data_IF_111515963834
#
_entry.id   IF_111515963834
#
_cell.length_a   1.000
_cell.length_b   1.000
_cell.length_c   1.000
_cell.angle_alpha   90.00
_cell.angle_beta   90.00
_cell.angle_gamma   90.00
#
_symmetry.space_group_name_H-M   'P 1'
#
loop_
_entity.id
_entity.type
_entity.pdbx_description
1 polymer ?
#
# COMPACT_ATOMS: atom_id res chain seq x y z
N UNK A 1 15.95 13.46 -14.37
CA UNK A 1 16.08 12.03 -13.44
C UNK A 1 14.69 12.14 -13.78
N UNK A 2 14.84 10.83 -14.57
CA UNK A 2 13.69 10.37 -14.80
C UNK A 2 12.71 9.65 -14.03
N UNK A 3 11.58 9.69 -14.06
CA UNK A 3 9.89 8.68 -13.33
C UNK A 3 10.72 7.84 -13.34
N UNK A 4 10.92 7.36 -11.55
CA UNK A 4 10.24 5.92 -11.70
C UNK A 4 9.08 5.54 -12.00
N UNK A 5 9.02 4.55 -13.11
CA UNK A 5 7.82 4.25 -12.86
C UNK A 5 7.59 3.12 -11.76
N UNK A 6 6.25 3.90 -11.55
CA UNK A 6 5.15 3.18 -10.54
C UNK A 6 4.40 1.67 -10.95
N UNK A 7 5.02 0.52 -10.41
CA UNK A 7 3.34 -0.71 -10.55
C UNK A 7 2.15 -0.17 -10.35
N UNK A 8 1.13 -0.75 -11.30
CA UNK A 8 -0.24 -0.88 -10.93
C UNK A 8 -0.63 -0.98 -9.08
N UNK A 9 -0.11 -2.15 -8.69
CA UNK A 9 -0.48 -2.55 -7.12
C UNK A 9 0.65 -1.03 -6.63
N UNK A 10 1.66 -0.59 -6.89
CA UNK A 10 2.31 0.96 -6.11
C UNK A 10 1.47 2.05 -5.98
N UNK A 11 0.87 1.86 -7.38
CA UNK A 11 0.27 3.10 -7.39
C UNK A 11 -1.15 2.75 -5.93
N UNK A 12 -1.81 1.73 -6.38
CA UNK A 12 -2.57 1.64 -5.21
C UNK A 12 -2.81 1.66 -4.86
N UNK A 13 -1.89 1.51 -3.68
CA UNK A 13 -1.41 1.24 -1.99
C UNK A 13 -0.87 2.72 -1.98
N UNK A 14 -0.07 3.48 -2.43
CA UNK A 14 -0.35 5.01 -2.46
C UNK A 14 -1.30 6.00 -2.50
N UNK A 15 -2.36 5.02 -3.23
CA UNK A 15 -3.91 6.06 -2.95
C UNK A 15 -4.40 5.66 -1.75
N UNK A 16 -4.54 4.41 -1.45
CA UNK A 16 -5.07 3.37 -0.61
C UNK A 16 -4.76 4.04 0.98
N UNK A 17 -3.25 4.21 1.10
CA UNK A 17 -2.72 4.88 2.41
C UNK A 17 -3.05 6.86 2.29
N UNK A 18 -3.51 7.05 0.95
CA UNK A 18 -3.82 8.41 1.35
C UNK A 18 -5.15 8.53 1.33
N UNK A 19 -5.96 7.89 0.48
CA UNK A 19 -7.85 8.50 0.87
C UNK A 19 -8.12 7.69 1.98
N UNK A 20 -7.91 6.49 2.52
CA UNK A 20 -7.91 5.92 3.68
C UNK A 20 -7.71 6.34 5.05
N UNK A 21 -6.15 6.97 5.17
CA UNK A 21 -5.51 7.28 6.33
C UNK A 21 -4.82 8.11 6.29
N UNK A 22 -5.38 9.65 5.31
CA UNK A 22 -4.60 10.52 4.80
C UNK A 22 -3.50 10.87 5.01
N UNK A 23 -3.03 9.93 4.74
CA UNK A 23 -0.78 9.92 3.96
C UNK A 23 -0.21 8.89 5.26
N UNK A 24 -1.04 8.23 6.40
CA UNK A 24 -0.36 8.18 7.53
C UNK A 24 -0.98 6.93 8.09
N UNK A 25 -0.05 5.71 8.34
CA UNK A 25 -0.55 4.56 9.16
C UNK A 25 0.45 4.06 10.17
N UNK A 26 -0.55 4.53 11.54
CA UNK A 26 0.61 3.57 12.84
C UNK A 26 -0.24 1.85 12.57
N UNK A 27 0.97 1.19 13.53
CA UNK A 27 0.55 -0.19 12.63
C UNK A 27 1.33 -0.40 14.37
N UNK A 28 1.13 -0.86 14.91
CA UNK A 28 2.32 -2.16 15.96
C UNK A 28 2.22 -3.30 15.43
N UNK A 29 3.65 -3.64 14.85
CA UNK A 29 3.85 -4.48 14.35
C UNK A 29 5.12 -5.51 15.74
N UNK A 30 4.79 -7.03 15.27
CA UNK A 30 5.19 -7.26 16.67
C UNK A 30 6.81 -7.71 15.77
N UNK A 31 7.30 -9.21 15.92
CA UNK A 31 8.38 -9.74 15.55
C UNK A 31 8.62 -9.91 13.41
N UNK A 32 7.32 -8.80 12.95
CA UNK A 32 7.51 -9.33 11.36
C UNK A 32 8.08 -8.05 11.17
N UNK A 33 8.82 -8.26 9.56
CA UNK A 33 9.26 -7.30 8.83
C UNK A 33 7.86 -6.20 8.69
N UNK A 34 7.98 -4.81 9.07
CA UNK A 34 6.99 -3.54 8.63
C UNK A 34 6.48 -3.57 6.96
N UNK A 35 6.87 -4.17 6.39
CA UNK A 35 6.69 -4.27 5.11
C UNK A 35 5.30 -5.36 5.20
N UNK A 36 5.68 -6.40 5.25
CA UNK A 36 4.89 -7.84 5.41
C UNK A 36 3.59 -8.02 6.17
N UNK A 37 3.89 -7.34 7.33
CA UNK A 37 2.87 -6.92 8.36
C UNK A 37 1.98 -5.86 7.65
N UNK A 38 1.94 -4.63 7.65
CA UNK A 38 1.24 -3.57 6.67
C UNK A 38 1.26 -4.41 5.36
N UNK A 39 0.80 -5.24 4.67
CA UNK A 39 0.74 -5.73 3.60
C UNK A 39 -0.15 -7.06 4.03
N UNK A 40 0.11 -7.73 5.10
CA UNK A 40 -1.08 -8.41 5.64
C UNK A 40 -2.12 -7.70 6.09
N UNK A 41 -1.97 -6.67 6.94
CA UNK A 41 -3.37 -5.97 7.27
C UNK A 41 -3.98 -5.21 5.91
N UNK A 42 -3.88 -4.53 5.23
CA UNK A 42 -4.45 -4.28 3.88
C UNK A 42 -4.90 -5.22 3.45
N UNK A 43 -4.41 -6.45 2.87
CA UNK A 43 -4.76 -7.51 2.29
C UNK A 43 -5.93 -7.88 3.23
N UNK A 44 -6.15 -8.09 4.45
CA UNK A 44 -7.48 -8.46 5.04
C UNK A 44 -8.61 -7.42 4.83
N UNK A 45 -8.57 -6.76 4.55
CA UNK A 45 -9.45 -5.67 4.26
C UNK A 45 -10.13 -6.29 2.60
N UNK A 46 -9.24 -6.86 1.61
CA UNK A 46 -10.11 -6.79 0.45
C UNK A 46 -9.84 -8.31 0.48
N UNK A 47 -9.75 -9.61 1.22
CA UNK A 47 -9.43 -10.64 0.97
C UNK A 47 -9.30 -11.13 2.51
N UNK A 48 -10.08 -12.27 2.51
CA UNK A 48 -10.73 -13.23 4.26
C UNK A 48 -9.16 -13.93 3.51
N UNK A 49 -8.53 -14.05 5.11
CA UNK A 49 -7.15 -14.86 5.56
C UNK A 49 -7.16 -16.50 4.64
N UNK A 50 -8.47 -16.74 4.83
CA UNK A 50 -8.90 -18.50 4.43
C UNK A 50 -8.75 -18.70 2.84
N UNK A 51 -8.51 -17.59 2.69
CA UNK A 51 -8.92 -17.77 0.76
C UNK A 51 -7.24 -18.05 0.00
N UNK A 52 -6.82 -19.02 -0.89
CA UNK A 52 -6.00 -19.60 -1.17
C UNK A 52 -4.85 -18.89 -1.73
N UNK A 53 -5.14 -18.07 -2.05
CA UNK A 53 -4.54 -16.19 -2.72
C UNK A 53 -3.98 -15.88 -2.00
N UNK A 54 -4.34 -16.05 -0.86
CA UNK A 54 -4.21 -14.54 0.96
C UNK A 54 -2.49 -14.44 0.88
N UNK A 55 -1.54 -15.42 1.05
CA UNK A 55 -0.58 -15.24 1.01
C UNK A 55 0.49 -14.69 0.01
N UNK A 56 -0.32 -15.10 -1.32
CA UNK A 56 0.28 -14.57 -2.72
C UNK A 56 0.14 -13.11 -2.42
N UNK A 57 -0.77 -12.56 -2.47
CA UNK A 57 -1.51 -11.13 -2.53
C UNK A 57 -0.70 -10.66 -1.50
N UNK A 58 -0.74 -11.00 -0.12
CA UNK A 58 0.46 -10.27 0.81
C UNK A 58 2.06 -10.56 0.47
N UNK A 59 2.41 -11.58 -0.01
CA UNK A 59 3.50 -11.26 -0.74
C UNK A 59 3.67 -10.20 -1.79
N UNK A 60 3.08 -9.95 -3.14
CA UNK A 60 3.45 -9.02 -4.12
C UNK A 60 2.45 -7.62 -3.52
N UNK A 61 2.14 -7.97 -2.47
CA UNK A 61 1.66 -5.85 -1.44
C UNK A 61 3.02 -5.62 -1.01
N UNK A 62 3.64 -6.73 -0.03
CA UNK A 62 5.34 -6.69 0.56
C UNK A 62 5.98 -6.21 0.36
N UNK A 63 6.21 -6.55 -1.65
CA UNK A 63 7.11 -6.10 -2.71
C UNK A 63 6.72 -4.87 -2.93
N UNK A 64 5.55 -4.61 -3.14
CA UNK A 64 5.41 -3.13 -3.71
C UNK A 64 5.67 -2.23 -2.53
N UNK A 65 5.14 -2.40 -1.47
CA UNK A 65 5.99 -1.39 -0.25
C UNK A 65 6.89 -1.23 -0.09
N UNK A 66 7.52 -2.22 -0.08
CA UNK A 66 9.12 -2.17 -0.35
C UNK A 66 9.99 -1.23 -1.34
N UNK A 67 9.12 -1.56 -2.39
CA UNK A 67 9.46 -0.80 -3.42
C UNK A 67 9.02 0.73 -3.51
N UNK A 68 8.10 0.81 -3.32
CA UNK A 68 7.38 2.27 -2.56
C UNK A 68 8.57 3.17 -1.78
N UNK A 69 9.04 2.51 -0.68
CA UNK A 69 10.22 2.76 0.68
C UNK A 69 11.34 3.11 -0.21
N UNK A 70 11.67 2.01 -1.10
CA UNK A 70 12.95 2.36 -1.89
C UNK A 70 13.07 2.97 -2.86
N UNK A 71 12.32 3.63 -3.74
CA UNK A 71 11.66 4.45 -4.39
C UNK A 71 11.69 6.18 -3.81
N UNK A 72 11.41 5.86 -2.24
CA UNK A 72 11.49 7.39 -1.55
C UNK A 72 10.01 8.05 -1.53
N UNK A 73 8.80 7.18 -1.94
CA UNK A 73 7.45 7.80 -1.66
C UNK A 73 6.74 7.26 -0.47
N UNK A 74 7.40 6.82 0.45
CA UNK A 74 7.03 6.07 1.95
C UNK A 74 8.17 6.00 2.69
N UNK A 75 7.81 6.09 3.65
CA UNK A 75 8.72 6.09 5.12
C UNK A 75 8.33 5.34 5.58
N UNK A 76 9.00 4.14 6.57
CA UNK A 76 8.39 3.25 7.24
C UNK A 76 9.49 3.49 9.05
N UNK A 77 9.20 3.85 9.54
CA UNK A 77 10.15 4.33 11.30
C UNK A 77 9.32 3.97 12.17
N UNK A 78 10.23 2.96 13.01
CA UNK A 78 9.65 2.70 14.05
C UNK A 78 7.79 1.84 13.87
N UNK A 79 7.29 2.44 14.36
CA UNK A 79 5.37 2.00 14.17
C UNK A 79 4.55 2.74 13.38
N UNK A 80 5.22 3.29 12.50
CA UNK A 80 4.43 4.60 11.12
C UNK A 80 5.01 4.28 10.03
N UNK A 81 3.97 3.88 9.06
CA UNK A 81 4.31 4.58 7.92
C UNK A 81 3.20 5.61 7.16
N UNK A 82 4.51 6.51 6.41
CA UNK A 82 3.79 7.73 5.97
C UNK A 82 4.27 7.94 4.47
N UNK A 83 3.32 8.42 3.81
CA UNK A 83 3.67 8.88 2.39
C UNK A 83 4.71 10.44 2.82
N UNK A 84 5.78 10.13 1.40
CA UNK A 84 6.67 11.50 1.44
C UNK A 84 5.40 12.98 0.74
N UNK A 85 6.37 13.99 0.36
CA UNK A 85 5.56 14.93 -0.19
C UNK A 85 5.58 14.56 -1.70
N UNK A 86 6.60 13.65 -2.29
CA UNK A 86 6.12 12.72 -3.80
C UNK A 86 5.18 11.86 -3.30
N UNK A 87 5.35 10.93 -2.60
CA UNK A 87 4.29 9.76 -2.37
C UNK A 87 3.19 10.55 -2.53
N UNK A 88 2.82 11.84 -1.41
CA UNK A 88 1.53 12.45 -1.63
C UNK A 88 1.13 12.89 -3.03
N UNK A 89 1.71 13.56 -3.43
CA UNK A 89 2.11 14.13 -4.94
C UNK A 89 1.44 13.12 -6.15
N UNK A 90 2.11 11.88 -5.88
CA UNK A 90 1.95 10.89 -6.78
C UNK A 90 0.49 9.97 -6.45
N UNK A 91 0.26 9.96 -5.22
CA UNK A 91 -0.98 9.14 -4.78
C UNK A 91 -2.37 10.31 -5.59
N UNK A 92 -1.87 11.77 -5.35
CA UNK A 92 -3.10 12.74 -5.83
C UNK A 92 -3.21 12.36 -7.09
N UNK A 93 -2.38 12.08 -8.38
CA UNK A 93 -2.50 11.74 -9.46
C UNK A 93 -3.53 10.36 -9.87
N UNK A 94 -4.04 9.67 -8.90
CA UNK A 94 -4.79 8.60 -8.74
C UNK A 94 -6.13 9.41 -8.78
N UNK A 95 -7.41 9.82 -9.59
CA UNK A 95 -8.70 10.55 -9.06
C UNK A 95 -9.30 9.49 -7.88
N UNK A 96 -10.03 10.14 -7.03
CA UNK A 96 -10.71 9.24 -5.61
C UNK A 96 -11.19 8.31 -6.50
N UNK A 97 -12.54 8.53 -7.69
CA UNK A 97 -13.45 8.07 -8.46
C UNK A 97 -12.66 6.18 -8.99
N UNK A 98 -11.39 6.94 -9.20
CA UNK A 98 -10.70 5.89 -9.91
C UNK A 98 -10.04 5.06 -9.03
N UNK A 99 -10.03 5.38 -7.62
CA UNK A 99 -9.20 4.76 -6.80
C UNK A 99 -10.49 4.11 -5.83
N UNK A 100 -11.83 4.56 -5.95
CA UNK A 100 -13.02 3.89 -5.65
C UNK A 100 -13.51 2.33 -6.30
N UNK A 101 -13.17 2.48 -8.26
CA UNK A 101 -13.16 1.44 -8.79
C UNK A 101 -12.18 0.27 -8.44
N UNK A 102 -10.86 0.71 -8.73
CA UNK A 102 -10.02 -0.12 -8.01
C UNK A 102 -9.55 -0.79 -6.97
N UNK A 103 -10.58 0.05 -6.18
CA UNK A 103 -10.62 -0.83 -4.58
C UNK A 103 -11.85 -1.99 -5.08
N UNK A 104 -12.92 -1.44 -5.49
CA UNK A 104 -14.05 -2.40 -6.12
C UNK A 104 -13.35 -3.93 -6.69
N UNK A 105 -12.26 -3.50 -7.30
CA UNK A 105 -12.06 -5.12 -7.73
C UNK A 105 -10.70 -6.01 -7.24
N UNK A 106 -10.77 -5.28 -6.32
CA UNK A 106 -9.68 -5.90 -4.50
C UNK A 106 -11.08 -6.40 -3.79
N UNK A 107 -12.04 -5.79 -3.43
CA UNK A 107 -13.06 -6.54 -2.70
C UNK A 107 -13.90 -7.62 -2.96
N UNK A 108 -14.04 -7.89 -4.74
CA UNK A 108 -15.19 -8.60 -5.27
C UNK A 108 -15.11 -9.97 -5.48
N UNK A 109 -13.98 -10.28 -4.28
CA UNK A 109 -13.19 -11.90 -4.13
C UNK A 109 -13.30 -12.73 -3.33
#
# INVERSE_FOLDING_TARGET
>A
MGELSLTGVERFLLAYIYYEYGGKIYYQSGSSAPEEYLAEFITEEFLPRKNPNFARVVGGFAEAIRGLRDKGYITMTGYEVNLTEDGKREASKVPQEEYKELKKRFTKV
#
